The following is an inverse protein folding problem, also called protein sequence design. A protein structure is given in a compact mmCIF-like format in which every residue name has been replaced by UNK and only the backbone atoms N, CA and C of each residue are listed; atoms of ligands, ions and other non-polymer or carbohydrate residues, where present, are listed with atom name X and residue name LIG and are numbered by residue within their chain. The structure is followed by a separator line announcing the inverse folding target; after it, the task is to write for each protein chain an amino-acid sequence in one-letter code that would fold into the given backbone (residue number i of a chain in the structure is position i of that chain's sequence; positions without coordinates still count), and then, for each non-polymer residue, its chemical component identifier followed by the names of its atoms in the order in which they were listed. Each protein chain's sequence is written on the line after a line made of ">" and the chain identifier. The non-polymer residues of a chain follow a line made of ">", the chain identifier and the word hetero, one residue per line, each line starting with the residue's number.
data_IF_896033141972
#
_entry.id   IF_896033141972
#
_cell.length_a   1.000
_cell.length_b   1.000
_cell.length_c   1.000
_cell.angle_alpha   90.00
_cell.angle_beta   90.00
_cell.angle_gamma   90.00
#
_symmetry.space_group_name_H-M   'P 1'
#
loop_
_entity.id
_entity.type
_entity.pdbx_description
1 polymer ?
#
# COMPACT_ATOMS: atom_id res chain seq x y z
N UNK A 1 -32.20 -35.11 -4.69
CA UNK A 1 -30.92 -34.23 -4.39
C UNK A 1 -31.23 -33.27 -3.77
N UNK A 2 -30.82 -33.68 -2.38
CA UNK A 2 -30.60 -32.59 -1.46
C UNK A 2 -29.35 -31.49 -1.43
N UNK A 3 -29.25 -30.58 -1.08
CA UNK A 3 -28.50 -29.30 -1.40
C UNK A 3 -27.03 -29.37 -0.61
N UNK A 4 -26.09 -29.66 -1.08
CA UNK A 4 -24.84 -29.14 -0.80
C UNK A 4 -24.92 -28.30 0.44
N UNK A 5 -24.40 -28.60 1.70
CA UNK A 5 -24.07 -27.25 2.61
C UNK A 5 -22.76 -27.00 2.46
N UNK A 6 -22.86 -25.01 1.67
CA UNK A 6 -22.00 -24.35 2.04
C UNK A 6 -20.96 -24.72 3.39
N UNK A 7 -19.67 -25.44 3.46
CA UNK A 7 -18.41 -25.27 4.20
C UNK A 7 -18.23 -23.82 4.78
N UNK A 8 -19.12 -23.09 4.92
CA UNK A 8 -18.09 -22.03 5.79
C UNK A 8 -17.68 -22.54 7.41
N UNK A 9 -16.98 -22.88 7.13
CA UNK A 9 -15.55 -23.15 8.33
C UNK A 9 -15.08 -21.74 8.84
N UNK A 10 -15.54 -21.18 9.86
CA UNK A 10 -14.33 -20.08 10.59
C UNK A 10 -13.22 -20.72 10.59
N UNK A 11 -12.05 -20.58 10.24
CA UNK A 11 -10.45 -20.46 9.64
C UNK A 11 -10.43 -20.92 11.10
N UNK A 12 -10.20 -22.48 11.72
CA UNK A 12 -9.85 -22.29 13.23
C UNK A 12 -8.99 -21.66 13.49
N UNK A 13 -8.58 -21.69 14.84
CA UNK A 13 -7.76 -20.74 15.99
C UNK A 13 -6.10 -21.40 15.50
N UNK A 14 -5.65 -20.60 14.07
CA UNK A 14 -4.01 -21.00 13.65
C UNK A 14 -3.72 -20.90 15.06
N UNK A 15 -2.92 -22.25 15.16
CA UNK A 15 -1.78 -22.01 15.84
C UNK A 15 -1.08 -20.55 15.75
N UNK A 16 -0.62 -20.16 17.36
CA UNK A 16 -0.45 -18.67 17.55
C UNK A 16 1.32 -18.76 16.53
N UNK A 17 1.55 -18.00 16.41
CA UNK A 17 2.96 -17.98 15.39
C UNK A 17 4.11 -17.98 16.46
N UNK A 18 5.27 -18.19 16.51
CA UNK A 18 5.89 -17.93 17.72
C UNK A 18 6.36 -16.37 18.03
N UNK A 19 6.28 -16.03 17.20
CA UNK A 19 6.62 -14.17 17.20
C UNK A 19 4.91 -13.82 18.60
N UNK A 20 3.97 -14.28 18.13
CA UNK A 20 2.70 -14.30 18.80
C UNK A 20 3.01 -15.09 20.47
N UNK A 21 3.51 -15.98 20.25
CA UNK A 21 3.25 -16.94 21.39
C UNK A 21 4.67 -15.95 22.38
N UNK A 22 5.84 -15.33 22.09
CA UNK A 22 6.36 -14.75 22.79
C UNK A 22 5.87 -13.21 23.40
N UNK A 23 4.98 -12.38 22.38
CA UNK A 23 4.39 -11.29 22.87
C UNK A 23 3.43 -11.71 23.84
N UNK A 24 2.76 -12.71 24.01
CA UNK A 24 1.65 -12.75 24.55
C UNK A 24 2.31 -13.60 26.42
N UNK A 25 3.63 -14.10 26.62
CA UNK A 25 4.12 -13.91 27.80
C UNK A 25 4.95 -12.62 28.11
N UNK A 26 5.08 -12.11 26.99
CA UNK A 26 5.75 -10.15 27.08
C UNK A 26 4.39 -9.41 27.94
N UNK A 27 3.28 -10.24 27.48
CA UNK A 27 1.89 -9.76 27.83
C UNK A 27 1.65 -10.19 29.06
N UNK A 28 1.79 -11.13 29.60
CA UNK A 28 1.61 -12.01 30.73
C UNK A 28 2.43 -11.05 31.70
N UNK A 29 3.99 -10.86 31.45
CA UNK A 29 4.47 -9.94 32.01
C UNK A 29 3.95 -8.80 32.43
N UNK A 30 3.10 -8.13 31.95
CA UNK A 30 2.77 -6.96 32.23
C UNK A 30 2.84 -5.36 31.06
N UNK A 31 3.67 -6.00 30.05
CA UNK A 31 3.94 -5.51 29.25
C UNK A 31 2.85 -5.12 27.63
N UNK A 32 2.46 -4.40 27.20
CA UNK A 32 1.43 -3.71 26.53
C UNK A 32 1.48 -4.11 25.33
N UNK A 33 1.02 -4.31 23.97
CA UNK A 33 1.55 -4.53 22.87
C UNK A 33 2.56 -2.95 22.01
N UNK A 34 2.29 -2.00 22.96
CA UNK A 34 2.67 -0.87 22.48
C UNK A 34 4.11 -0.82 23.25
N UNK A 35 4.32 -1.23 24.33
CA UNK A 35 5.63 -1.42 24.96
C UNK A 35 6.30 -2.36 24.28
N UNK A 36 5.84 -3.45 23.58
CA UNK A 36 6.61 -4.39 22.84
C UNK A 36 6.79 -3.84 21.39
N UNK A 37 6.63 -3.12 21.07
CA UNK A 37 6.50 -2.60 19.70
C UNK A 37 7.02 -1.48 19.80
N UNK A 38 7.86 -0.96 20.96
CA UNK A 38 8.82 0.35 21.34
C UNK A 38 10.20 -0.76 21.71
N UNK A 39 9.76 -1.82 22.25
CA UNK A 39 11.11 -2.77 22.92
C UNK A 39 11.56 -2.89 20.92
N UNK A 40 10.92 -3.52 20.13
CA UNK A 40 11.67 -3.93 18.52
C UNK A 40 11.50 -2.52 17.98
N UNK A 41 11.72 -1.57 18.43
CA UNK A 41 11.95 -0.30 17.43
C UNK A 41 10.39 -0.45 16.33
N UNK A 42 9.30 -1.48 16.50
CA UNK A 42 8.04 -0.49 15.46
C UNK A 42 7.14 -0.50 15.55
N UNK A 43 5.76 0.00 14.89
CA UNK A 43 4.47 0.23 15.25
C UNK A 43 3.66 -0.71 15.88
N UNK A 44 2.64 -0.20 16.87
CA UNK A 44 2.11 -1.69 17.74
C UNK A 44 1.75 -2.22 16.83
N UNK A 45 0.88 -2.23 15.38
CA UNK A 45 -0.09 -2.64 14.42
C UNK A 45 0.83 -3.96 13.92
N UNK A 46 2.11 -3.52 13.64
CA UNK A 46 2.75 -4.85 13.45
C UNK A 46 2.59 -6.13 15.01
N UNK A 47 2.66 -5.88 15.78
CA UNK A 47 2.65 -6.54 17.17
C UNK A 47 1.14 -7.29 16.85
N UNK A 48 0.28 -6.38 16.52
CA UNK A 48 -0.89 -7.03 16.24
C UNK A 48 -1.39 -7.91 15.15
N UNK A 49 -0.32 -8.03 14.09
CA UNK A 49 0.03 -8.77 12.88
C UNK A 49 0.76 -10.05 13.42
N UNK A 50 1.36 -10.23 14.35
CA UNK A 50 1.89 -11.42 14.63
C UNK A 50 0.76 -12.39 14.91
N UNK A 51 -0.70 -11.64 15.50
CA UNK A 51 -1.62 -13.02 16.18
C UNK A 51 -2.73 -12.83 14.62
N UNK A 52 -2.88 -11.76 13.82
CA UNK A 52 -3.89 -12.03 12.56
C UNK A 52 -3.49 -12.43 11.26
N UNK A 53 -1.94 -11.77 11.26
CA UNK A 53 -1.38 -12.16 9.59
C UNK A 53 -0.14 -12.90 9.67
N UNK A 54 0.10 -13.63 10.92
CA UNK A 54 1.37 -14.69 10.80
C UNK A 54 2.74 -14.01 10.56
N UNK A 55 2.36 -12.35 11.28
CA UNK A 55 4.17 -12.08 10.96
C UNK A 55 4.81 -11.93 12.05
N UNK A 56 6.23 -11.40 11.59
CA UNK A 56 6.58 -10.97 13.16
C UNK A 56 8.25 -12.43 13.17
N UNK A 57 8.41 -13.31 12.25
CA UNK A 57 9.54 -14.62 12.56
C UNK A 57 10.98 -13.75 12.45
N UNK A 58 11.33 -12.43 11.93
CA UNK A 58 12.39 -11.85 11.60
C UNK A 58 12.54 -11.07 13.44
N UNK A 59 11.69 -11.23 14.18
CA UNK A 59 11.69 -10.38 15.79
C UNK A 59 11.60 -11.57 16.90
N UNK A 60 11.42 -12.91 16.32
CA UNK A 60 11.68 -14.00 17.10
C UNK A 60 12.48 -14.13 18.09
N UNK A 61 13.90 -14.21 17.36
CA UNK A 61 15.43 -14.06 18.36
C UNK A 61 15.51 -12.52 19.42
N UNK A 62 14.68 -11.24 18.86
CA UNK A 62 14.71 -10.28 19.67
C UNK A 62 14.08 -10.63 20.89
N UNK A 63 12.36 -11.13 20.57
CA UNK A 63 11.45 -11.64 21.27
C UNK A 63 11.72 -12.77 22.43
N UNK A 64 12.82 -13.52 21.98
CA UNK A 64 13.10 -14.70 23.06
C UNK A 64 14.59 -14.05 23.90
N UNK A 65 15.52 -13.29 23.42
CA UNK A 65 16.76 -12.22 24.28
C UNK A 65 15.48 -11.17 25.20
N UNK A 66 15.00 -10.92 25.00
CA UNK A 66 14.09 -9.68 26.13
C UNK A 66 13.25 -10.69 27.00
N UNK A 67 12.61 -11.57 26.48
CA UNK A 67 12.18 -12.27 27.53
C UNK A 67 12.54 -13.18 28.28
N UNK A 68 13.88 -13.57 28.21
CA UNK A 68 15.18 -13.83 29.25
C UNK A 68 15.55 -13.07 29.86
N UNK A 69 15.79 -12.01 29.17
CA UNK A 69 16.27 -10.97 30.09
C UNK A 69 15.23 -10.15 30.68
N UNK A 70 13.93 -10.10 30.92
CA UNK A 70 12.98 -10.11 31.95
C UNK A 70 12.75 -11.05 33.18
N UNK A 71 12.88 -12.32 32.65
CA UNK A 71 12.52 -13.75 33.45
C UNK A 71 13.55 -14.04 34.05
N UNK A 72 14.28 -14.00 33.65
CA UNK A 72 15.87 -14.57 34.23
C UNK A 72 16.78 -13.11 34.66
N UNK A 73 16.71 -12.14 33.98
CA UNK A 73 18.04 -11.12 34.46
C UNK A 73 16.76 -10.29 35.32
N UNK A 74 15.67 -10.10 35.23
CA UNK A 74 14.88 -9.32 36.41
C UNK A 74 14.87 -8.04 35.75
N UNK A 75 15.54 -7.88 34.59
CA UNK A 75 15.00 -6.32 33.55
C UNK A 75 13.66 -5.74 33.31
N UNK A 76 13.21 -4.66 34.12
CA UNK A 76 11.80 -4.36 33.78
C UNK A 76 12.06 -3.04 32.84
N UNK A 77 12.95 -2.37 32.99
CA UNK A 77 13.16 -0.60 31.87
C UNK A 77 13.19 -1.28 30.60
N UNK A 78 12.37 -0.70 29.80
CA UNK A 78 12.28 -0.52 28.43
C UNK A 78 13.19 0.03 27.25
N UNK A 79 13.95 0.83 27.67
CA UNK A 79 15.10 1.32 27.20
C UNK A 79 16.04 0.07 27.09
N UNK A 80 16.10 -0.45 28.65
CA UNK A 80 17.14 -1.58 28.40
C UNK A 80 16.66 -2.72 27.68
N UNK A 81 15.52 -3.24 28.02
CA UNK A 81 15.39 -3.97 26.85
C UNK A 81 15.01 -4.07 25.43
N UNK A 82 14.86 -2.66 24.88
CA UNK A 82 14.98 -1.74 23.36
C UNK A 82 16.56 -1.98 22.81
N UNK A 83 17.55 -1.53 23.83
CA UNK A 83 18.73 -2.11 23.45
C UNK A 83 19.32 -3.73 23.38
N UNK A 84 18.60 -4.81 24.17
CA UNK A 84 18.78 -5.72 23.96
C UNK A 84 18.33 -6.20 22.56
N UNK A 85 16.58 -6.32 22.60
CA UNK A 85 16.30 -6.34 21.60
C UNK A 85 16.80 -5.99 19.89
N UNK A 86 17.50 -4.65 20.29
CA UNK A 86 18.25 -4.44 19.11
C UNK A 86 19.73 -4.82 18.17
N UNK A 87 20.61 -5.44 19.15
CA UNK A 87 20.96 -6.56 18.57
C UNK A 87 21.00 -7.44 17.98
N UNK A 88 19.53 -8.05 17.88
CA UNK A 88 19.03 -8.87 17.17
C UNK A 88 18.50 -8.48 15.45
N UNK A 89 18.21 -7.35 16.04
CA UNK A 89 16.79 -7.00 14.54
C UNK A 89 17.75 -6.08 13.62
N UNK A 90 17.90 -6.65 12.62
CA UNK A 90 18.47 -6.42 11.56
C UNK A 90 17.14 -5.18 10.10
N UNK A 91 17.76 -4.46 10.29
CA UNK A 91 17.32 -3.59 8.98
C UNK A 91 17.29 -4.15 7.58
N UNK A 92 15.87 -4.25 7.01
CA UNK A 92 16.21 -4.11 5.34
C UNK A 92 16.76 -3.47 4.87
N UNK A 93 17.34 -3.84 3.61
CA UNK A 93 18.50 -3.04 3.12
C UNK A 93 17.99 -2.78 1.79
N UNK A 94 18.81 -2.13 1.05
CA UNK A 94 18.15 -1.71 -0.59
C UNK A 94 19.33 -3.14 -1.44
N UNK A 95 19.45 -3.20 -2.35
CA UNK A 95 20.31 -3.57 -3.41
C UNK A 95 21.61 -2.81 -3.10
N UNK A 96 21.53 -1.76 -3.32
CA UNK A 96 22.54 -0.51 -2.77
C UNK A 96 22.86 -0.08 -1.36
N UNK A 97 22.55 -1.30 -0.68
CA UNK A 97 23.05 -1.21 0.76
C UNK A 97 22.52 -0.08 1.83
N UNK A 98 21.60 1.08 1.12
CA UNK A 98 21.12 1.90 2.02
C UNK A 98 19.72 1.37 2.74
N UNK A 99 19.24 1.57 3.73
CA UNK A 99 18.48 1.50 4.46
C UNK A 99 17.34 1.39 3.65
N UNK A 100 16.31 -0.01 3.56
CA UNK A 100 15.18 0.42 2.65
C UNK A 100 14.33 1.12 3.86
N UNK A 101 13.41 2.16 2.98
CA UNK A 101 12.74 3.06 3.11
C UNK A 101 10.93 2.14 3.52
N UNK A 102 10.62 2.02 4.93
CA UNK A 102 9.12 1.76 4.84
C UNK A 102 8.24 2.57 3.33
N UNK A 103 7.13 1.66 3.00
CA UNK A 103 6.66 2.53 2.12
C UNK A 103 5.34 2.83 2.80
N UNK A 104 5.38 4.38 2.76
CA UNK A 104 4.68 5.56 3.97
C UNK A 104 3.27 5.61 2.96
N UNK A 105 2.00 5.71 3.53
CA UNK A 105 1.01 5.89 3.18
C UNK A 105 1.18 7.47 2.99
N UNK A 106 2.05 8.15 1.93
CA UNK A 106 2.68 9.54 2.26
C UNK A 106 2.57 9.92 1.13
N UNK A 107 1.03 10.55 0.68
CA UNK A 107 1.28 11.18 -0.81
C UNK A 107 1.91 12.85 -0.97
N UNK A 108 3.47 12.12 -1.20
CA UNK A 108 3.94 13.69 -0.48
C UNK A 108 5.26 13.49 -1.89
N UNK A 109 5.21 14.53 -2.85
CA UNK A 109 6.26 15.20 -3.77
C UNK A 109 7.58 15.28 -2.99
N UNK A 110 8.56 14.11 -3.13
CA UNK A 110 9.55 14.52 -2.84
C UNK A 110 10.20 15.88 -3.29
N UNK A 111 11.82 15.87 -2.52
CA UNK A 111 12.10 17.51 -2.99
C UNK A 111 12.83 16.98 -4.37
N UNK A 112 12.99 16.11 -5.15
CA UNK A 112 13.54 16.06 -5.91
C UNK A 112 12.37 16.17 -7.24
N UNK A 113 11.25 16.37 -7.25
CA UNK A 113 9.93 16.41 -7.74
C UNK A 113 9.15 14.84 -8.31
N UNK A 114 9.32 14.08 -7.66
CA UNK A 114 8.36 12.94 -7.78
C UNK A 114 7.36 12.70 -6.59
N UNK A 115 6.40 12.49 -7.36
CA UNK A 115 5.25 11.69 -6.79
C UNK A 115 4.63 10.60 -6.36
N UNK A 116 4.33 9.94 -5.94
CA UNK A 116 2.95 8.64 -5.59
C UNK A 116 2.04 8.60 -4.74
N UNK A 117 0.87 8.05 -4.88
CA UNK A 117 -0.16 8.00 -4.28
C UNK A 117 -1.04 7.05 -4.78
N UNK A 118 -1.46 5.82 -3.97
CA UNK A 118 -2.04 4.50 -4.11
C UNK A 118 -3.64 4.62 -3.22
N UNK A 119 -4.67 4.13 -3.85
CA UNK A 119 -5.95 3.97 -3.51
C UNK A 119 -6.94 2.83 -3.49
N UNK A 120 -7.18 1.95 -2.71
CA UNK A 120 -7.99 0.45 -3.09
C UNK A 120 -9.14 0.85 -2.93
N UNK A 121 -9.99 -0.24 -3.11
CA UNK A 121 -11.85 -0.57 -3.01
C UNK A 121 -12.24 0.70 -2.00
N UNK A 122 -11.99 0.64 -0.82
CA UNK A 122 -12.30 1.35 0.37
C UNK A 122 -12.56 2.87 0.28
N UNK A 123 -11.36 3.47 -0.27
CA UNK A 123 -10.87 4.88 -0.53
C UNK A 123 -11.29 5.47 -1.96
N UNK A 124 -12.18 4.71 -2.87
CA UNK A 124 -12.00 4.53 -4.03
C UNK A 124 -14.27 5.07 -4.31
N UNK A 125 -14.43 4.20 -3.08
CA UNK A 125 -16.03 4.75 -2.59
C UNK A 125 -16.02 5.94 -1.70
N UNK A 126 -15.17 6.72 -1.65
CA UNK A 126 -15.16 8.01 -1.00
C UNK A 126 -14.64 8.81 -2.23
N UNK A 127 -14.25 8.83 -2.94
CA UNK A 127 -13.58 9.69 -4.10
C UNK A 127 -11.94 9.74 -4.33
N UNK A 128 -11.87 8.95 -3.83
CA UNK A 128 -9.99 8.88 -3.37
C UNK A 128 -9.95 10.48 -3.26
N UNK A 129 -10.45 11.20 -2.54
CA UNK A 129 -9.78 12.37 -1.93
C UNK A 129 -8.60 12.86 -1.54
N UNK A 130 -7.75 11.71 -0.71
CA UNK A 130 -6.83 11.75 -0.44
C UNK A 130 -5.69 11.60 -1.10
N UNK A 131 -5.85 11.67 -3.08
CA UNK A 131 -5.01 11.91 -3.76
C UNK A 131 -4.87 13.42 -4.61
N UNK A 132 -6.48 14.17 -4.23
CA UNK A 132 -6.00 15.35 -4.29
C UNK A 132 -5.25 16.24 -3.93
N UNK A 133 -4.19 16.25 -2.87
CA UNK A 133 -3.66 16.93 -2.25
C UNK A 133 -2.21 16.62 -3.04
N UNK A 134 -1.66 15.59 -3.53
CA UNK A 134 -0.86 15.23 -4.51
C UNK A 134 -1.04 15.88 -6.18
N UNK A 135 -2.21 15.47 -5.91
CA UNK A 135 -2.63 16.43 -7.72
C UNK A 135 -2.48 17.92 -7.39
N UNK A 136 -3.10 18.43 -6.62
CA UNK A 136 -2.82 20.10 -6.68
C UNK A 136 -1.53 20.44 -6.12
N UNK A 137 -0.42 19.55 -5.52
CA UNK A 137 1.03 20.03 -5.36
C UNK A 137 1.20 19.86 -6.48
N UNK A 138 1.60 19.17 -7.40
CA UNK A 138 1.70 18.72 -8.37
C UNK A 138 1.38 19.57 -10.01
N UNK A 139 0.63 20.07 -9.91
CA UNK A 139 -0.31 20.82 -10.41
C UNK A 139 0.56 22.43 -10.06
N UNK A 140 0.61 22.83 -9.08
CA UNK A 140 1.42 23.85 -8.47
C UNK A 140 2.98 24.38 -9.05
N UNK A 141 3.53 22.93 -8.42
CA UNK A 141 4.62 22.95 -9.22
C UNK A 141 5.37 22.72 -10.53
N UNK A 142 3.90 22.84 -11.70
CA UNK A 142 4.27 22.20 -13.00
C UNK A 142 4.57 21.14 -13.60
N UNK A 143 3.78 19.83 -12.74
CA UNK A 143 4.84 18.94 -12.97
C UNK A 143 3.79 17.79 -13.92
N UNK A 144 4.26 17.05 -14.66
CA UNK A 144 3.66 15.68 -15.09
C UNK A 144 3.23 14.96 -14.44
N UNK A 145 1.93 14.07 -14.59
CA UNK A 145 1.37 12.78 -14.35
C UNK A 145 0.79 11.67 -14.98
N UNK A 146 0.99 10.73 -14.38
CA UNK A 146 0.15 9.30 -14.96
C UNK A 146 -0.64 8.46 -13.73
N UNK A 147 -1.27 8.16 -14.44
CA UNK A 147 -2.06 7.16 -13.51
C UNK A 147 -2.61 5.96 -13.98
N UNK A 148 -2.55 4.79 -13.25
CA UNK A 148 -2.67 3.46 -13.37
C UNK A 148 -4.11 3.13 -12.59
N UNK A 149 -4.79 2.52 -12.91
CA UNK A 149 -6.12 1.75 -12.50
C UNK A 149 -5.70 0.57 -12.76
N UNK A 150 -7.42 -0.53 -12.10
CA UNK A 150 -7.21 -1.78 -12.28
C UNK A 150 -8.77 -1.66 -12.33
N UNK A 151 -9.56 -2.24 -13.26
CA UNK A 151 -10.81 -2.71 -13.21
C UNK A 151 -10.93 -3.85 -13.78
N UNK A 152 -12.17 -4.95 -14.18
CA UNK A 152 -12.80 -5.96 -14.98
C UNK A 152 -11.68 -6.13 -16.24
N UNK A 153 -11.94 -6.79 -16.52
CA UNK A 153 -10.90 -6.71 -18.14
C UNK A 153 -12.33 -6.92 -19.16
N UNK A 154 -13.42 -7.50 -18.61
CA UNK A 154 -14.60 -6.93 -19.90
C UNK A 154 -15.01 -5.46 -19.92
N UNK A 155 -14.13 -4.96 -19.15
CA UNK A 155 -14.73 -3.09 -18.89
C UNK A 155 -13.78 -2.63 -19.94
N UNK A 156 -12.69 -3.30 -19.93
CA UNK A 156 -12.02 -1.90 -20.81
C UNK A 156 -12.56 -2.41 -22.94
N UNK A 157 -12.25 -1.18 -23.31
CA UNK A 157 -12.78 -1.46 -24.47
C UNK A 157 -11.87 -2.25 -26.15
N UNK A 158 -10.60 -2.09 -25.55
CA UNK A 158 -9.49 -1.75 -25.73
C UNK A 158 -8.83 -3.47 -25.82
N UNK A 159 -8.44 -4.18 -26.54
CA UNK A 159 -7.43 -5.36 -25.86
C UNK A 159 -6.01 -5.12 -25.09
N UNK A 160 -6.08 -5.68 -24.60
CA UNK A 160 -4.69 -5.68 -23.38
C UNK A 160 -3.31 -5.55 -24.00
N UNK A 161 -2.56 -4.76 -24.03
CA UNK A 161 -1.52 -4.11 -24.66
C UNK A 161 -1.85 -3.31 -26.01
N UNK A 162 -3.01 -2.57 -26.08
CA UNK A 162 -3.39 -2.04 -27.33
C UNK A 162 -2.58 -0.42 -27.41
N UNK A 163 -2.02 -0.39 -28.68
CA UNK A 163 -1.57 1.26 -28.94
C UNK A 163 -2.68 2.09 -28.75
N UNK A 164 -3.79 1.93 -29.22
CA UNK A 164 -4.81 2.82 -29.01
C UNK A 164 -5.00 3.04 -28.09
N UNK A 165 -5.09 2.33 -26.63
CA UNK A 165 -5.55 2.65 -25.18
C UNK A 165 -4.59 3.08 -24.13
N UNK A 166 -3.36 2.49 -24.52
CA UNK A 166 -2.63 3.43 -23.72
C UNK A 166 -1.26 3.63 -24.76
N UNK A 167 -1.36 4.65 -25.69
CA UNK A 167 -0.13 5.36 -26.22
C UNK A 167 1.06 5.33 -25.78
N UNK A 168 2.08 4.51 -26.16
CA UNK A 168 3.61 4.59 -25.38
C UNK A 168 4.10 3.36 -24.49
N UNK A 169 2.91 2.94 -23.83
CA UNK A 169 2.92 2.04 -22.55
C UNK A 169 2.30 0.21 -23.24
N UNK A 170 2.72 -0.42 -24.05
CA UNK A 170 2.81 -1.27 -23.89
C UNK A 170 2.36 -2.31 -23.40
N UNK A 171 3.58 -2.59 -22.61
CA UNK A 171 3.99 -3.03 -21.47
C UNK A 171 3.54 -3.01 -20.21
N UNK A 172 2.94 -2.34 -19.54
CA UNK A 172 2.29 -1.89 -18.08
C UNK A 172 0.74 -2.25 -18.25
N UNK A 173 0.44 -3.54 -18.76
CA UNK A 173 -0.79 -4.09 -18.58
C UNK A 173 -0.47 -5.22 -17.24
N UNK A 174 -1.34 -5.49 -16.26
CA UNK A 174 -0.95 -6.52 -15.56
C UNK A 174 -2.10 -7.29 -15.40
N UNK A 175 -2.59 -8.15 -16.26
CA UNK A 175 -3.68 -9.28 -15.66
C UNK A 175 -3.71 -10.18 -14.36
N UNK A 176 -4.51 -9.88 -13.70
CA UNK A 176 -4.99 -10.23 -12.11
C UNK A 176 -5.21 -11.81 -12.35
N UNK A 177 -5.15 -12.96 -11.65
CA UNK A 177 -6.26 -13.71 -11.90
C UNK A 177 -7.61 -13.55 -11.36
N UNK A 178 -8.16 -12.65 -10.61
CA UNK A 178 -9.68 -12.40 -10.45
C UNK A 178 -10.30 -11.71 -11.48
N UNK A 179 -10.08 -12.25 -12.86
CA UNK A 179 -10.54 -11.54 -14.10
C UNK A 179 -10.13 -10.06 -13.54
N UNK A 180 -9.49 -9.34 -13.81
CA UNK A 180 -9.41 -8.14 -13.31
C UNK A 180 -7.72 -7.81 -13.61
N UNK A 181 -7.72 -6.79 -14.72
CA UNK A 181 -6.55 -6.26 -15.38
C UNK A 181 -6.24 -4.59 -14.94
N UNK A 182 -5.15 -4.30 -14.61
CA UNK A 182 -4.57 -3.01 -14.30
C UNK A 182 -3.36 -2.56 -15.47
N UNK A 183 -3.88 -0.96 -15.93
CA UNK A 183 -3.71 -0.50 -17.07
C UNK A 183 -3.05 0.94 -16.76
N UNK A 184 -1.87 0.90 -16.84
CA UNK A 184 -1.17 2.78 -16.79
C UNK A 184 -1.43 3.40 -18.05
N UNK A 185 -1.85 4.68 -17.67
CA UNK A 185 -1.91 5.71 -18.90
C UNK A 185 -0.68 6.55 -18.65
N UNK A 186 0.42 7.29 -19.47
CA UNK A 186 1.66 7.66 -19.07
C UNK A 186 2.20 7.23 -18.75
N UNK A 187 3.66 7.50 -18.64
CA UNK A 187 4.83 7.37 -18.03
C UNK A 187 5.68 8.28 -18.06
N UNK A 188 7.31 8.53 -17.33
CA UNK A 188 8.10 9.56 -17.85
C UNK A 188 8.91 9.16 -19.30
N UNK A 189 8.95 8.28 -19.73
CA UNK A 189 9.34 7.71 -21.25
C UNK A 189 8.53 8.42 -22.09
N UNK A 190 7.16 7.95 -21.97
CA UNK A 190 6.26 8.18 -23.33
C UNK A 190 5.63 9.45 -23.15
N UNK A 191 5.57 10.35 -22.19
CA UNK A 191 4.61 11.47 -21.87
C UNK A 191 3.89 10.74 -20.86
N UNK A 192 3.19 11.97 -20.16
CA UNK A 192 2.27 12.29 -19.00
C UNK A 192 1.17 13.04 -19.03
N UNK A 193 0.03 13.28 -18.62
CA UNK A 193 -0.67 14.25 -18.30
C UNK A 193 0.00 15.26 -17.76
N UNK A 194 -0.19 16.82 -18.19
CA UNK A 194 0.07 18.10 -17.49
C UNK A 194 -1.08 17.80 -16.07
N UNK A 195 0.22 18.21 -14.89
CA UNK A 195 -0.92 17.69 -13.64
C UNK A 195 -2.22 19.19 -13.60
N UNK A 196 -1.75 20.10 -13.67
CA UNK A 196 -2.28 21.45 -14.17
C UNK A 196 -4.03 21.14 -14.69
N UNK A 197 -3.95 20.41 -16.13
CA UNK A 197 -5.13 20.12 -16.87
C UNK A 197 -5.84 19.27 -16.10
N UNK A 198 -4.83 17.95 -15.44
CA UNK A 198 -6.01 16.96 -14.19
C UNK A 198 -6.41 17.66 -13.11
N UNK A 199 -5.45 18.66 -12.58
CA UNK A 199 -5.92 19.02 -11.46
C UNK A 199 -7.56 19.90 -11.46
N UNK A 200 -7.47 20.69 -13.54
CA UNK A 200 -9.06 21.38 -12.80
C UNK A 200 -9.99 19.94 -13.36
N UNK A 201 -9.54 19.06 -13.93
CA UNK A 201 -10.90 17.83 -13.82
C UNK A 201 -11.01 17.58 -12.59
N UNK A 202 -10.24 17.16 -11.98
CA UNK A 202 -10.30 16.82 -10.21
C UNK A 202 -11.64 17.77 -9.56
N UNK A 203 -11.08 19.35 -9.93
CA UNK A 203 -12.12 19.79 -9.11
C UNK A 203 -13.39 20.22 -9.42
N UNK A 204 -13.56 20.33 -10.74
CA UNK A 204 -14.88 20.11 -11.93
C UNK A 204 -15.55 18.94 -11.04
N UNK A 205 -14.85 17.68 -10.78
CA UNK A 205 -15.35 16.38 -9.98
C UNK A 205 -15.74 16.63 -8.90
N UNK A 206 -15.59 18.13 -8.13
CA UNK A 206 -16.06 18.08 -6.89
C UNK A 206 -14.81 17.95 -5.41
N UNK A 207 -13.76 17.53 -6.22
CA UNK A 207 -12.44 16.92 -5.59
C UNK A 207 -12.05 15.30 -5.68
N UNK A 208 -13.86 14.66 -6.55
CA UNK A 208 -13.66 13.10 -6.70
C UNK A 208 -12.13 12.76 -7.57
N UNK A 209 -11.35 12.08 -7.40
CA UNK A 209 -10.16 11.80 -8.22
C UNK A 209 -10.84 10.88 -8.63
N UNK A 210 -11.34 9.83 -8.28
CA UNK A 210 -12.12 8.16 -8.85
C UNK A 210 -12.88 8.89 -9.97
N UNK A 211 -13.55 9.92 -9.68
CA UNK A 211 -14.72 10.34 -10.70
C UNK A 211 -14.50 11.23 -12.04
N UNK A 212 -12.92 12.06 -11.26
CA UNK A 212 -11.99 12.72 -12.65
C UNK A 212 -11.28 11.13 -13.44
N UNK A 213 -11.05 10.35 -12.82
CA UNK A 213 -10.01 9.41 -13.77
C UNK A 213 -11.32 9.20 -14.71
N UNK A 214 -12.09 8.44 -13.88
CA UNK A 214 -13.25 7.40 -14.75
C UNK A 214 -13.68 8.30 -15.91
N UNK A 215 -14.04 9.60 -15.21
CA UNK A 215 -14.61 10.34 -17.02
C UNK A 215 -13.37 10.06 -18.24
N UNK A 216 -12.67 11.05 -17.70
CA UNK A 216 -11.59 10.82 -18.85
C UNK A 216 -11.00 9.41 -19.56
N UNK A 217 -11.15 8.41 -18.60
CA UNK A 217 -10.85 6.98 -19.64
C UNK A 217 -12.56 6.99 -20.77
N UNK A 218 -13.61 7.04 -19.83
CA UNK A 218 -14.97 7.21 -20.77
C UNK A 218 -14.87 8.26 -21.78
N UNK A 219 -14.56 9.09 -21.66
CA UNK A 219 -14.30 10.09 -22.55
C UNK A 219 -13.22 9.83 -24.20
N UNK A 220 -12.43 9.11 -23.31
CA UNK A 220 -11.41 9.06 -24.30
C UNK A 220 -11.50 7.67 -24.74
N UNK A 221 -12.89 6.98 -24.49
CA UNK A 221 -13.27 5.41 -25.35
C UNK A 221 -12.53 3.94 -25.02
N UNK A 222 -11.69 4.38 -23.34
CA UNK A 222 -10.87 3.59 -22.79
C UNK A 222 -11.63 2.49 -22.00
N UNK A 223 -12.99 2.85 -21.51
CA UNK A 223 -13.39 2.35 -20.51
C UNK A 223 -14.83 2.29 -20.95
N UNK A 224 -15.66 1.32 -20.65
CA UNK A 224 -17.05 1.67 -20.48
C UNK A 224 -17.39 2.39 -19.19
N UNK A 225 -18.48 3.09 -19.46
CA UNK A 225 -19.49 4.29 -18.84
C UNK A 225 -19.81 3.70 -17.35
N UNK A 226 -20.02 2.12 -17.47
CA UNK A 226 -20.62 1.84 -16.12
C UNK A 226 -19.35 0.50 -15.49
N UNK A 227 -18.22 0.82 -16.06
CA UNK A 227 -17.03 0.48 -15.38
C UNK A 227 -16.54 0.73 -13.78
N UNK A 228 -16.27 0.08 -12.98
CA UNK A 228 -15.89 0.40 -11.98
C UNK A 228 -14.04 0.17 -11.46
N UNK A 229 -13.55 1.12 -11.47
CA UNK A 229 -12.46 1.16 -10.66
C UNK A 229 -12.36 1.15 -9.33
N UNK A 230 -11.28 -0.21 -9.23
CA UNK A 230 -11.53 -0.83 -7.56
C UNK A 230 -9.54 -0.72 -7.33
N UNK A 231 -9.30 -0.14 -7.94
CA UNK A 231 -7.89 0.52 -7.94
C UNK A 231 -7.20 1.56 -8.38
N UNK A 232 -6.83 2.69 -7.88
CA UNK A 232 -5.72 3.74 -8.47
C UNK A 232 -4.93 4.34 -8.15
N UNK A 233 -3.41 4.36 -8.89
CA UNK A 233 -2.64 5.05 -8.58
C UNK A 233 -1.99 6.00 -9.37
N UNK A 234 -1.57 7.35 -8.61
CA UNK A 234 -1.09 8.21 -9.28
C UNK A 234 0.00 8.28 -9.14
N UNK A 235 1.05 9.39 -10.20
CA UNK A 235 2.47 9.18 -10.30
C UNK A 235 2.87 10.79 -10.59
N UNK A 236 3.82 11.28 -10.11
CA UNK A 236 4.47 12.56 -10.56
C UNK A 236 5.52 12.95 -10.73
N UNK A 237 6.33 13.40 -12.15
CA UNK A 237 7.36 13.73 -12.28
C UNK A 237 7.51 15.29 -12.52
N UNK A 238 9.20 15.42 -12.34
CA UNK A 238 9.26 17.13 -13.46
C UNK A 238 9.99 16.67 -15.21
N UNK A 239 8.87 17.40 -15.64
CA UNK A 239 9.49 17.14 -17.54
C UNK A 239 11.04 17.41 -17.09
N UNK A 240 11.93 16.36 -17.71
CA UNK A 240 13.32 16.64 -18.41
C UNK A 240 13.02 18.02 -19.52
#
# INVERSE_FOLDING_TARGET
>A
MAPRPRRNRPAGRGELNEAAHLADRLQSAGYSKRDIARIIDRDPSLVSQFYTKNKGAAFVAALRDVLTAVEAGGITDLPELAVIAARRITRRTTASGATARVRGKAVLITPTGSGTGRVGAQAIASGSARLRPLIAEAARLGLRLAFTVRLAKSAYLHPSGSRTDSPGIRRDVIQRADHTEERSYGSAQTGGHDAADFAQRVDAAGGDVTAAVHQWLVDSGRIHADAQIIHLEVRTWRPH
#
